data_IF_866629436630
#
_entry.id   IF_866629436630
#
_cell.length_a   1.000
_cell.length_b   1.000
_cell.length_c   1.000
_cell.angle_alpha   90.00
_cell.angle_beta   90.00
_cell.angle_gamma   90.00
#
_symmetry.space_group_name_H-M   'P 1'
#
loop_
_entity.id
_entity.type
_entity.pdbx_description
1 polymer ?
#
# COMPACT_ATOMS: atom_id res chain seq x y z
N UNK A 1 28.09 20.89 -10.40
CA UNK A 1 29.16 20.53 -9.28
C UNK A 1 28.97 19.15 -9.18
N UNK A 2 30.09 18.18 -9.03
CA UNK A 2 30.08 16.80 -9.60
C UNK A 2 29.58 16.21 -8.00
N UNK A 3 28.46 15.61 -8.00
CA UNK A 3 28.39 14.80 -6.89
C UNK A 3 28.81 13.53 -6.78
N UNK A 4 29.87 13.76 -5.20
CA UNK A 4 30.60 12.67 -5.06
C UNK A 4 29.73 11.39 -5.02
N UNK A 5 29.26 10.48 -5.83
CA UNK A 5 28.71 9.11 -5.41
C UNK A 5 30.01 8.05 -5.28
N UNK A 6 29.62 7.79 -3.06
CA UNK A 6 30.69 7.07 -2.92
C UNK A 6 30.07 5.93 -3.25
N UNK A 7 30.58 5.16 -4.99
CA UNK A 7 30.73 3.96 -4.83
C UNK A 7 31.45 3.08 -3.90
N UNK A 8 30.48 2.21 -3.19
CA UNK A 8 30.73 1.58 -2.90
C UNK A 8 31.69 0.29 -3.44
N UNK A 9 33.08 -0.02 -3.80
CA UNK A 9 33.35 -0.90 -4.31
C UNK A 9 33.27 -2.01 -3.40
N UNK A 10 32.49 -3.13 -3.62
CA UNK A 10 32.35 -4.15 -3.66
C UNK A 10 33.54 -5.35 -3.15
N UNK A 11 34.22 -4.69 -2.10
CA UNK A 11 35.51 -6.06 -1.64
C UNK A 11 34.95 -7.32 -1.47
N UNK A 12 35.48 -8.25 -1.20
CA UNK A 12 35.09 -9.84 -0.93
C UNK A 12 35.72 -9.93 0.43
N UNK A 13 35.81 -8.88 1.14
CA UNK A 13 36.37 -9.30 2.38
C UNK A 13 35.88 -9.75 3.31
N UNK A 14 35.52 -10.18 4.43
CA UNK A 14 34.87 -10.86 6.08
C UNK A 14 34.83 -9.51 6.64
N UNK A 15 35.65 -8.52 6.19
CA UNK A 15 35.50 -6.80 7.29
C UNK A 15 34.38 -6.41 6.71
N UNK A 16 33.90 -6.69 4.83
CA UNK A 16 32.99 -5.88 4.56
C UNK A 16 31.37 -6.52 4.84
N UNK A 17 31.12 -7.27 5.05
CA UNK A 17 29.87 -8.00 5.38
C UNK A 17 29.58 -7.68 7.27
N UNK A 18 30.61 -8.11 7.76
CA UNK A 18 30.69 -7.73 9.25
C UNK A 18 30.50 -6.18 9.70
N UNK A 19 30.65 -5.36 8.81
CA UNK A 19 30.47 -3.51 8.76
C UNK A 19 28.96 -3.57 8.29
N UNK A 20 28.70 -4.28 7.23
CA UNK A 20 27.28 -4.47 6.60
C UNK A 20 26.08 -4.59 8.00
N UNK A 21 26.52 -5.70 8.55
CA UNK A 21 25.69 -6.41 9.64
C UNK A 21 25.47 -5.11 10.60
N UNK A 22 26.73 -4.72 10.96
CA UNK A 22 26.71 -3.54 11.98
C UNK A 22 26.00 -2.61 11.78
N UNK A 23 25.90 -1.86 10.37
CA UNK A 23 25.59 -0.66 10.20
C UNK A 23 24.10 -1.15 9.96
N UNK A 24 23.47 -2.13 8.88
CA UNK A 24 22.54 -2.44 9.29
C UNK A 24 21.54 -2.53 10.69
N UNK A 25 22.18 -2.92 11.93
CA UNK A 25 22.08 -3.19 13.25
C UNK A 25 21.06 -1.77 13.32
N UNK A 26 22.71 -0.77 13.44
CA UNK A 26 22.71 0.77 13.90
C UNK A 26 21.66 1.45 12.77
N UNK A 27 21.56 1.36 11.63
CA UNK A 27 20.56 2.11 10.82
C UNK A 27 19.00 1.84 11.42
N UNK A 28 19.01 0.18 11.65
CA UNK A 28 17.15 -0.27 12.10
C UNK A 28 17.43 0.78 13.92
N UNK A 29 18.26 0.73 14.83
CA UNK A 29 17.79 1.08 15.98
C UNK A 29 17.69 2.75 16.13
N UNK A 30 18.70 3.20 15.66
CA UNK A 30 18.64 4.96 14.55
C UNK A 30 17.47 5.30 14.22
N UNK A 31 16.42 4.74 13.08
CA UNK A 31 15.91 4.98 12.84
C UNK A 31 14.17 4.44 13.52
N UNK A 32 14.21 3.29 13.77
CA UNK A 32 13.21 3.19 15.00
C UNK A 32 13.02 4.00 16.28
N UNK A 33 14.22 4.67 16.94
CA UNK A 33 14.08 5.36 17.93
C UNK A 33 13.47 6.93 17.83
N UNK A 34 14.17 7.47 16.42
CA UNK A 34 13.39 8.58 15.96
C UNK A 34 12.32 8.85 15.36
N UNK A 35 11.61 7.36 14.91
CA UNK A 35 10.49 7.35 14.92
C UNK A 35 9.19 7.47 15.73
N UNK A 36 9.47 6.28 16.87
CA UNK A 36 8.75 6.72 17.85
C UNK A 36 8.97 7.75 18.71
N UNK A 37 10.38 8.90 18.52
CA UNK A 37 10.37 10.25 19.45
C UNK A 37 9.56 11.16 18.64
N UNK A 38 9.29 10.82 17.28
CA UNK A 38 8.94 11.90 16.16
C UNK A 38 9.52 12.86 15.59
N UNK A 39 10.76 12.53 16.21
CA UNK A 39 12.07 13.47 15.43
C UNK A 39 12.17 14.04 14.19
N UNK A 40 12.33 15.49 14.14
CA UNK A 40 12.35 15.93 12.76
C UNK A 40 13.25 14.74 11.82
N UNK A 41 13.01 15.10 10.84
CA UNK A 41 14.14 14.32 9.76
C UNK A 41 15.47 14.92 9.54
N UNK A 42 16.59 14.22 9.75
CA UNK A 42 18.25 14.78 9.83
C UNK A 42 18.65 14.95 8.57
N UNK A 43 19.72 15.71 8.33
CA UNK A 43 19.85 16.44 7.15
C UNK A 43 20.35 15.10 6.37
N UNK A 44 20.86 13.94 6.82
CA UNK A 44 21.08 12.29 5.63
C UNK A 44 19.71 12.52 5.06
N UNK A 45 18.50 11.89 6.12
CA UNK A 45 17.25 11.83 5.68
C UNK A 45 16.36 12.42 4.59
N UNK A 46 16.64 14.05 5.37
CA UNK A 46 16.30 14.87 4.16
C UNK A 46 16.35 14.73 2.27
N UNK A 47 18.28 14.62 2.41
CA UNK A 47 18.70 14.32 1.26
C UNK A 47 18.02 13.25 0.35
N UNK A 48 17.89 12.18 1.48
CA UNK A 48 17.94 10.67 0.70
C UNK A 48 16.60 10.71 -0.20
N UNK A 49 15.44 11.52 0.90
CA UNK A 49 14.42 11.68 0.04
C UNK A 49 14.16 12.96 -0.48
N UNK A 50 14.33 13.94 -1.23
CA UNK A 50 14.82 14.62 -1.99
C UNK A 50 15.49 13.89 -3.20
N UNK A 51 16.83 12.79 -2.91
CA UNK A 51 17.20 12.44 -3.94
C UNK A 51 16.79 10.78 -4.61
N UNK A 52 15.52 10.56 -4.03
CA UNK A 52 14.61 9.48 -4.04
C UNK A 52 13.88 9.93 -5.06
N UNK A 53 13.27 11.26 -5.12
CA UNK A 53 12.15 12.03 -6.05
C UNK A 53 12.77 12.20 -6.99
N UNK A 54 14.43 12.88 -6.84
CA UNK A 54 15.18 13.12 -8.37
C UNK A 54 15.21 11.88 -9.33
N UNK A 55 15.55 10.87 -8.94
CA UNK A 55 16.06 9.77 -9.55
C UNK A 55 14.71 9.18 -10.43
N UNK A 56 13.17 9.88 -9.80
CA UNK A 56 12.15 9.43 -10.56
C UNK A 56 11.49 10.32 -11.53
N UNK A 57 12.00 11.79 -11.17
CA UNK A 57 11.56 12.58 -11.81
C UNK A 57 12.16 12.99 -13.29
N UNK A 58 11.36 13.15 -14.30
CA UNK A 58 11.86 12.91 -15.72
C UNK A 58 12.97 13.90 -16.04
N UNK A 59 13.97 13.62 -16.69
CA UNK A 59 15.15 14.42 -17.25
C UNK A 59 14.46 15.52 -18.38
N UNK A 60 14.53 16.79 -18.46
CA UNK A 60 14.42 17.33 -19.56
C UNK A 60 14.73 17.22 -20.74
N UNK A 61 14.67 16.71 -21.66
CA UNK A 61 15.17 16.05 -23.13
C UNK A 61 15.61 17.14 -23.83
N UNK A 62 17.23 17.03 -24.23
CA UNK A 62 17.96 17.94 -24.56
C UNK A 62 17.46 18.82 -26.06
N UNK A 63 16.70 18.17 -26.42
CA UNK A 63 15.76 18.36 -27.84
C UNK A 63 14.73 19.51 -27.96
N UNK A 64 14.29 19.56 -26.54
CA UNK A 64 13.05 20.60 -25.87
C UNK A 64 13.60 21.67 -25.04
N UNK A 65 14.48 22.49 -25.34
CA UNK A 65 15.29 23.26 -25.16
C UNK A 65 13.84 24.61 -25.06
N UNK A 66 13.32 24.75 -26.69
CA UNK A 66 12.27 25.67 -27.16
C UNK A 66 10.79 25.63 -26.24
N UNK A 67 10.60 24.41 -25.44
CA UNK A 67 9.14 24.31 -24.24
C UNK A 67 9.22 24.49 -22.91
N UNK A 68 9.23 25.37 -22.68
CA UNK A 68 9.29 26.05 -21.15
C UNK A 68 8.72 24.80 -19.79
N UNK A 69 8.36 23.62 -20.40
CA UNK A 69 8.00 22.36 -19.50
C UNK A 69 8.78 21.44 -18.97
N UNK A 70 10.11 22.58 -18.73
CA UNK A 70 10.96 21.79 -18.10
C UNK A 70 10.71 22.06 -16.56
N UNK A 71 10.53 20.49 -15.89
CA UNK A 71 10.49 20.08 -14.58
C UNK A 71 11.13 20.84 -13.48
N UNK A 72 9.49 21.67 -13.08
CA UNK A 72 10.35 23.16 -12.36
C UNK A 72 9.71 22.67 -10.85
N UNK A 73 9.96 21.31 -10.22
CA UNK A 73 10.00 21.05 -8.54
C UNK A 73 10.95 22.39 -7.98
N UNK A 74 10.62 22.92 -6.77
CA UNK A 74 11.32 24.02 -6.31
C UNK A 74 11.82 22.88 -4.93
N UNK A 75 12.73 22.65 -4.99
CA UNK A 75 13.50 21.46 -4.60
C UNK A 75 14.06 22.28 -2.93
N UNK A 76 14.46 23.23 -3.35
CA UNK A 76 14.58 24.14 -1.72
C UNK A 76 13.37 24.02 -1.06
N UNK A 77 12.37 24.53 -1.82
CA UNK A 77 10.92 24.88 -1.16
C UNK A 77 10.45 23.30 -0.50
N UNK A 78 10.87 22.46 -0.94
CA UNK A 78 9.89 20.75 -1.57
C UNK A 78 10.89 20.18 -0.02
N UNK A 79 12.28 20.75 0.48
CA UNK A 79 13.05 20.19 1.86
C UNK A 79 12.77 20.91 2.54
N UNK A 80 11.96 22.20 2.59
CA UNK A 80 11.70 23.20 3.88
C UNK A 80 10.27 22.60 4.51
N UNK A 81 9.54 22.21 3.50
CA UNK A 81 8.32 21.36 3.29
C UNK A 81 8.56 20.56 3.99
N UNK A 82 9.49 19.49 3.46
CA UNK A 82 9.63 18.05 4.39
C UNK A 82 10.14 18.20 5.73
N UNK A 83 10.93 19.17 5.65
CA UNK A 83 11.65 19.42 7.48
C UNK A 83 10.24 19.88 8.77
N UNK A 84 9.53 20.36 7.78
CA UNK A 84 8.51 20.89 9.04
C UNK A 84 7.32 20.17 9.49
N UNK A 85 6.98 18.53 8.13
CA UNK A 85 6.04 17.97 8.01
C UNK A 85 6.00 16.45 8.31
N UNK A 86 7.26 15.97 7.78
CA UNK A 86 7.45 14.77 7.59
C UNK A 86 7.57 14.22 9.06
N UNK A 87 7.80 14.77 10.26
CA UNK A 87 7.93 13.58 11.19
C UNK A 87 6.32 14.10 12.09
N UNK A 88 5.36 14.89 11.78
CA UNK A 88 4.39 14.85 12.41
C UNK A 88 3.33 13.64 12.00
N UNK A 89 3.01 13.55 13.23
CA UNK A 89 1.97 12.48 13.51
C UNK A 89 0.95 12.22 12.61
N UNK A 90 0.96 11.00 11.40
CA UNK A 90 0.12 11.00 10.39
C UNK A 90 -1.31 10.44 11.05
N UNK A 91 -1.29 10.13 12.63
CA UNK A 91 -2.82 9.77 12.98
C UNK A 91 -3.46 11.02 12.73
N UNK A 92 -2.87 12.75 13.04
CA UNK A 92 -4.16 13.55 13.25
C UNK A 92 -4.31 13.73 11.33
N UNK A 93 -5.28 13.61 10.88
CA UNK A 93 -5.90 13.38 9.90
C UNK A 93 -6.25 14.95 9.44
N UNK A 94 -6.42 15.64 10.45
CA UNK A 94 -7.06 17.11 10.41
C UNK A 94 -5.46 17.49 9.74
N UNK A 95 -4.69 17.36 10.65
CA UNK A 95 -3.03 17.99 10.30
C UNK A 95 -2.33 17.60 9.10
N UNK A 96 -2.82 16.05 8.62
CA UNK A 96 -2.34 15.37 7.78
C UNK A 96 -2.99 15.96 6.52
N UNK A 97 -3.96 16.40 5.90
CA UNK A 97 -4.70 16.68 5.38
C UNK A 97 -4.06 18.20 5.22
N UNK A 98 -4.30 19.06 6.01
CA UNK A 98 -3.34 20.46 5.72
C UNK A 98 -2.25 19.94 5.05
N UNK A 99 -1.11 19.73 5.98
CA UNK A 99 -0.14 18.99 5.15
C UNK A 99 -0.18 18.20 3.78
N UNK A 100 -0.83 17.67 3.85
CA UNK A 100 -0.84 16.99 2.34
C UNK A 100 -1.02 18.09 1.13
N UNK A 101 -1.81 19.16 1.07
CA UNK A 101 -1.63 20.17 0.38
C UNK A 101 -0.57 21.06 0.17
N UNK A 102 0.10 21.46 1.39
CA UNK A 102 1.29 21.74 1.27
C UNK A 102 2.14 21.39 0.13
N UNK A 103 2.58 19.57 0.41
CA UNK A 103 3.48 18.97 0.16
C UNK A 103 2.62 18.95 -1.47
N UNK A 104 1.55 19.13 -1.81
CA UNK A 104 1.25 18.89 -3.40
C UNK A 104 1.65 20.03 -3.57
N UNK A 105 1.02 21.42 -3.45
CA UNK A 105 1.33 22.64 -3.66
C UNK A 105 2.84 22.95 -4.31
N UNK A 106 3.96 21.80 -3.59
CA UNK A 106 5.64 22.23 -4.29
C UNK A 106 5.67 21.18 -5.33
N UNK A 107 5.41 20.02 -4.61
CA UNK A 107 5.54 18.44 -5.42
C UNK A 107 5.22 18.75 -6.71
N UNK A 108 4.00 18.95 -7.00
CA UNK A 108 3.11 18.96 -8.25
C UNK A 108 2.51 19.94 -8.58
N UNK A 109 2.93 20.95 -8.13
CA UNK A 109 2.48 22.46 -8.50
C UNK A 109 0.60 22.17 -8.53
N UNK A 110 -0.34 21.98 -7.76
CA UNK A 110 -1.28 22.68 -8.12
C UNK A 110 -1.38 23.80 -8.69
N UNK A 111 -2.25 23.97 -9.84
CA UNK A 111 -2.07 25.29 -10.34
C UNK A 111 -3.08 26.61 -9.40
N UNK A 112 -2.39 27.55 -9.01
CA UNK A 112 -3.44 28.53 -8.55
C UNK A 112 -4.40 28.53 -9.59
N UNK A 113 -5.42 28.99 -8.88
CA UNK A 113 -6.65 29.16 -9.17
C UNK A 113 -7.09 29.78 -10.82
N UNK A 114 -6.41 30.19 -11.36
CA UNK A 114 -6.49 31.54 -12.65
C UNK A 114 -6.16 30.35 -13.37
N UNK A 115 -6.79 29.52 -14.01
CA UNK A 115 -6.72 28.85 -15.35
C UNK A 115 -8.68 27.98 -15.03
N UNK A 116 -9.64 29.16 -15.30
CA UNK A 116 -11.26 27.94 -15.16
C UNK A 116 -11.58 27.56 -16.30
N UNK A 117 -11.03 26.10 -16.68
CA UNK A 117 -11.59 25.03 -17.36
C UNK A 117 -11.49 24.18 -16.75
N UNK A 118 -11.83 23.85 -15.08
CA UNK A 118 -11.73 23.02 -14.22
C UNK A 118 -12.08 21.40 -14.88
N UNK A 119 -11.53 20.62 -15.62
CA UNK A 119 -12.24 19.80 -16.23
C UNK A 119 -10.76 18.43 -16.03
N UNK A 120 -10.15 18.35 -15.21
CA UNK A 120 -9.24 17.50 -15.08
C UNK A 120 -7.93 17.30 -13.89
N UNK A 121 -8.04 16.62 -13.22
CA UNK A 121 -7.54 16.30 -11.94
C UNK A 121 -5.89 15.97 -11.71
N UNK A 122 -5.31 16.13 -11.15
CA UNK A 122 -3.82 16.54 -11.17
C UNK A 122 -2.81 15.36 -11.88
N UNK A 123 -3.06 14.54 -11.90
CA UNK A 123 -2.48 13.19 -12.26
C UNK A 123 -2.94 12.92 -13.91
N UNK A 124 -4.21 13.29 -14.18
CA UNK A 124 -4.77 13.00 -15.51
C UNK A 124 -4.64 14.07 -16.57
N UNK A 125 -3.63 15.49 -16.04
CA UNK A 125 -3.23 16.17 -16.88
C UNK A 125 -1.17 16.46 -16.97
N UNK A 126 -0.84 15.80 -16.37
CA UNK A 126 0.49 15.82 -16.16
C UNK A 126 1.07 14.28 -16.41
N UNK A 127 1.87 14.15 -17.63
CA UNK A 127 2.79 13.21 -17.43
C UNK A 127 3.83 12.93 -16.97
N UNK A 128 4.45 13.85 -16.38
CA UNK A 128 5.45 14.29 -15.33
C UNK A 128 5.20 13.05 -14.07
N UNK A 129 3.84 13.45 -13.67
CA UNK A 129 3.64 13.38 -11.91
C UNK A 129 3.10 11.86 -12.09
N UNK A 130 2.78 11.28 -13.48
CA UNK A 130 2.24 9.80 -14.07
C UNK A 130 3.60 8.75 -13.76
N UNK A 131 4.79 9.29 -14.54
CA UNK A 131 6.14 8.90 -14.23
C UNK A 131 6.72 8.64 -13.41
N UNK A 132 6.35 9.40 -12.33
CA UNK A 132 7.29 10.26 -11.18
C UNK A 132 6.10 8.67 -10.26
N UNK A 133 5.05 8.58 -10.31
CA UNK A 133 4.31 8.03 -9.32
C UNK A 133 3.91 6.55 -10.37
N UNK A 134 4.75 6.03 -11.19
CA UNK A 134 4.60 4.93 -12.42
C UNK A 134 3.76 3.95 -11.35
N UNK A 135 4.27 3.04 -10.96
CA UNK A 135 4.23 2.11 -9.85
C UNK A 135 2.99 1.92 -9.00
N UNK A 136 2.88 3.40 -8.61
CA UNK A 136 1.66 3.49 -7.74
C UNK A 136 0.61 3.77 -8.32
N UNK A 137 0.27 4.31 -9.16
CA UNK A 137 -0.66 4.49 -10.35
C UNK A 137 -1.35 3.15 -11.51
N UNK A 138 -0.27 2.52 -11.76
CA UNK A 138 -0.06 1.13 -12.62
C UNK A 138 -0.91 0.06 -11.91
N UNK A 139 -0.21 -0.20 -10.47
CA UNK A 139 -0.60 -1.45 -9.71
C UNK A 139 -1.45 -1.39 -9.24
N UNK A 140 -1.68 -0.02 -8.64
CA UNK A 140 -3.31 0.58 -8.18
C UNK A 140 -4.11 0.58 -9.02
N UNK A 141 -3.82 0.28 -10.11
CA UNK A 141 -5.17 0.30 -10.92
C UNK A 141 -5.53 1.96 -11.49
N UNK A 142 -5.01 2.82 -11.74
CA UNK A 142 -5.79 4.44 -11.24
C UNK A 142 -6.91 4.60 -12.72
N UNK A 143 -5.96 3.71 -13.91
CA UNK A 143 -6.56 4.20 -15.17
C UNK A 143 -8.05 3.30 -15.03
N UNK A 144 -8.06 2.20 -14.82
CA UNK A 144 -9.38 1.31 -14.44
C UNK A 144 -10.20 1.96 -13.89
N UNK A 145 -10.19 2.48 -12.41
CA UNK A 145 -10.86 3.17 -12.01
C UNK A 145 -11.56 4.88 -12.51
N UNK A 146 -10.41 5.00 -13.11
CA UNK A 146 -11.03 6.21 -14.19
C UNK A 146 -11.80 6.09 -14.92
N UNK A 147 -11.74 5.13 -15.85
CA UNK A 147 -12.84 4.35 -17.29
C UNK A 147 -13.71 4.04 -16.69
N UNK A 148 -13.87 3.26 -14.85
CA UNK A 148 -15.06 2.86 -14.43
C UNK A 148 -15.96 3.74 -14.18
N UNK A 149 -15.01 5.12 -13.69
CA UNK A 149 -15.91 6.37 -12.92
C UNK A 149 -16.40 7.11 -13.84
N UNK A 150 -15.89 7.48 -15.15
CA UNK A 150 -16.48 7.87 -16.50
C UNK A 150 -17.64 7.55 -16.88
N UNK A 151 -17.44 5.94 -17.22
CA UNK A 151 -18.96 4.87 -17.31
C UNK A 151 -19.94 5.09 -16.50
N UNK A 152 -19.71 5.17 -15.73
CA UNK A 152 -20.79 5.19 -14.92
C UNK A 152 -21.55 6.74 -14.43
N UNK A 153 -20.53 7.63 -14.53
CA UNK A 153 -20.88 8.87 -15.09
C UNK A 153 -21.81 8.93 -16.12
N UNK A 154 -21.47 8.91 -17.27
CA UNK A 154 -22.66 8.73 -18.62
C UNK A 154 -23.76 7.91 -18.30
N UNK A 155 -23.71 7.03 -17.50
CA UNK A 155 -24.81 6.15 -17.12
C UNK A 155 -26.22 6.78 -16.52
N UNK A 156 -25.60 7.70 -15.55
CA UNK A 156 -26.37 8.23 -14.43
C UNK A 156 -27.07 9.71 -15.35
N UNK A 157 -26.81 10.15 -17.01
CA UNK A 157 -27.33 11.19 -17.29
C UNK A 157 -28.77 11.07 -18.68
N UNK A 158 -28.38 9.81 -18.68
CA UNK A 158 -29.74 8.76 -19.40
C UNK A 158 -31.15 8.18 -18.90
N UNK A 159 -30.83 8.33 -17.52
CA UNK A 159 -32.47 7.48 -17.37
C UNK A 159 -33.04 8.45 -16.15
N UNK A 160 -34.37 8.23 -16.20
CA UNK A 160 -35.67 9.43 -15.28
C UNK A 160 -35.10 8.40 -13.85
N UNK A 161 -34.61 8.20 -13.10
CA UNK A 161 -34.12 7.14 -12.22
C UNK A 161 -33.27 8.00 -11.18
N UNK A 162 -33.60 9.03 -10.61
CA UNK A 162 -32.69 10.13 -9.41
C UNK A 162 -31.68 9.59 -8.33
N UNK A 163 -31.61 8.12 -9.14
CA UNK A 163 -30.03 8.07 -7.54
C UNK A 163 -28.95 7.79 -7.74
N UNK A 164 -28.67 8.87 -8.01
CA UNK A 164 -26.85 9.24 -8.37
C UNK A 164 -26.08 8.34 -7.90
N UNK A 165 -25.70 7.18 -8.86
CA UNK A 165 -24.84 5.53 -8.29
C UNK A 165 -23.64 6.16 -7.18
N UNK A 166 -23.30 6.11 -6.20
CA UNK A 166 -22.30 6.64 -5.10
C UNK A 166 -20.91 5.52 -5.36
N UNK A 167 -20.01 6.13 -5.88
CA UNK A 167 -18.24 5.46 -5.73
C UNK A 167 -18.29 4.73 -4.47
N UNK A 168 -16.96 3.55 -4.09
CA UNK A 168 -17.10 2.85 -3.04
C UNK A 168 -15.85 3.36 -2.35
N UNK A 169 -15.70 3.58 -1.20
CA UNK A 169 -14.70 3.93 -0.15
C UNK A 169 -14.66 2.35 0.74
N UNK A 170 -13.49 1.25 -0.09
CA UNK A 170 -13.32 0.19 0.88
C UNK A 170 -12.22 0.33 1.73
N UNK A 171 -12.34 -0.60 2.96
CA UNK A 171 -11.41 -0.79 4.13
C UNK A 171 -11.00 -1.96 3.57
N UNK A 172 -9.70 -2.48 3.31
CA UNK A 172 -9.70 -4.16 3.06
C UNK A 172 -8.55 -4.30 4.48
N UNK A 173 -9.22 -5.18 5.40
CA UNK A 173 -8.43 -5.62 6.07
C UNK A 173 -8.72 -7.20 6.68
N UNK A 174 -7.61 -7.78 7.93
CA UNK A 174 -7.69 -8.81 8.27
C UNK A 174 -6.28 -9.63 8.29
N UNK A 175 -6.36 -10.89 7.32
CA UNK A 175 -5.03 -11.22 7.80
C UNK A 175 -4.03 -10.59 6.66
N UNK A 176 -3.11 -10.79 7.35
CA UNK A 176 -1.46 -10.86 6.48
C UNK A 176 -0.96 -11.59 5.78
N UNK A 177 -0.31 -11.42 4.86
CA UNK A 177 0.49 -12.10 4.23
C UNK A 177 0.13 -13.16 2.96
N UNK A 178 -1.55 -12.73 2.71
CA UNK A 178 -2.13 -13.46 1.70
C UNK A 178 -2.40 -12.84 0.81
N UNK A 179 -1.75 -11.78 0.46
CA UNK A 179 -1.42 -10.79 -0.72
C UNK A 179 -3.03 -9.99 -1.38
N UNK A 180 -3.57 -9.78 0.00
CA UNK A 180 -5.14 -9.18 -0.28
C UNK A 180 -5.23 -8.27 -2.06
N UNK A 181 -4.32 -7.13 -1.73
CA UNK A 181 -4.55 -7.19 -3.32
C UNK A 181 -4.82 -7.77 -4.89
N UNK A 182 -3.79 -8.83 -4.51
CA UNK A 182 -4.25 -9.90 -5.56
C UNK A 182 -5.34 -10.99 -5.23
N UNK A 183 -6.01 -11.19 -4.22
CA UNK A 183 -7.07 -11.54 -4.75
C UNK A 183 -8.33 -10.69 -5.14
N UNK A 184 -8.26 -9.21 -4.80
CA UNK A 184 -9.43 -8.70 -5.45
C UNK A 184 -9.26 -8.41 -6.70
N UNK A 185 -8.11 -8.40 -7.35
CA UNK A 185 -8.09 -8.84 -8.57
C UNK A 185 -8.89 -10.09 -10.12
N UNK A 186 -9.03 -11.14 -8.45
CA UNK A 186 -9.57 -12.52 -8.97
C UNK A 186 -11.15 -12.09 -9.68
N UNK A 187 -11.03 -13.33 -11.15
CA UNK A 187 -12.50 -13.00 -11.60
C UNK A 187 -13.74 -13.52 -10.98
N UNK A 188 -13.42 -13.88 -9.85
CA UNK A 188 -14.70 -14.39 -9.24
C UNK A 188 -15.03 -13.70 -7.76
N UNK A 189 -14.33 -12.20 -7.83
CA UNK A 189 -13.91 -11.60 -6.18
C UNK A 189 -15.24 -10.90 -6.02
N UNK A 190 -15.79 -10.40 -7.40
CA UNK A 190 -17.17 -9.99 -6.82
C UNK A 190 -18.00 -11.02 -6.71
N UNK A 191 -18.33 -12.23 -6.88
CA UNK A 191 -19.10 -13.18 -6.73
C UNK A 191 -18.63 -13.35 -5.07
N UNK A 192 -17.88 -13.46 -4.69
CA UNK A 192 -17.29 -14.00 -3.43
C UNK A 192 -18.15 -12.85 -2.77
N UNK A 193 -18.19 -11.18 -2.98
CA UNK A 193 -18.16 -9.87 -2.21
C UNK A 193 -19.64 -9.98 -2.18
N UNK A 194 -20.96 -10.74 -2.90
CA UNK A 194 -22.00 -10.45 -3.43
C UNK A 194 -22.59 -10.98 -2.24
N UNK A 195 -21.59 -12.50 -2.00
CA UNK A 195 -22.81 -13.52 -0.90
C UNK A 195 -21.98 -13.25 0.47
N UNK A 196 -21.04 -12.63 0.11
CA UNK A 196 -20.47 -11.95 1.45
C UNK A 196 -20.68 -10.88 2.20
N UNK A 197 -21.66 -10.12 1.76
CA UNK A 197 -22.14 -8.75 1.85
C UNK A 197 -23.35 -8.35 2.63
N UNK A 198 -23.17 -7.96 3.56
CA UNK A 198 -24.38 -7.32 4.56
C UNK A 198 -24.62 -5.79 4.78
N UNK A 199 -25.81 -5.57 4.66
CA UNK A 199 -25.82 -4.30 4.32
C UNK A 199 -26.25 -3.51 5.88
N UNK A 200 -26.21 -2.42 5.68
CA UNK A 200 -26.51 -1.47 6.92
C UNK A 200 -27.63 -1.52 7.19
N UNK A 201 -28.91 -2.31 6.43
CA UNK A 201 -30.41 -1.81 6.67
C UNK A 201 -30.76 -3.19 7.28
N UNK A 202 -30.15 -4.78 6.81
CA UNK A 202 -30.36 -5.94 7.00
C UNK A 202 -30.22 -6.12 8.38
N UNK A 203 -29.60 -5.38 8.98
CA UNK A 203 -29.79 -5.96 10.86
C UNK A 203 -31.25 -5.01 11.48
N UNK A 204 -31.64 -3.83 11.05
CA UNK A 204 -32.97 -3.42 11.12
C UNK A 204 -34.00 -4.51 11.47
N UNK A 205 -33.99 -5.19 10.21
CA UNK A 205 -35.26 -6.12 9.90
C UNK A 205 -34.96 -7.48 10.19
N UNK A 206 -35.83 -8.05 11.54
CA UNK A 206 -35.73 -9.00 12.38
C UNK A 206 -36.93 -9.58 11.65
N UNK A 207 -37.40 -9.25 10.67
CA UNK A 207 -38.52 -10.24 9.97
C UNK A 207 -38.78 -9.58 8.61
N UNK A 208 -37.79 -10.08 7.87
CA UNK A 208 -38.00 -10.60 6.06
C UNK A 208 -36.62 -11.08 5.58
N UNK A 209 -36.79 -12.18 5.92
CA UNK A 209 -35.79 -12.83 4.47
C UNK A 209 -35.89 -12.90 3.23
N UNK A 210 -35.74 -11.58 3.30
CA UNK A 210 -35.89 -11.40 1.34
C UNK A 210 -35.31 -9.73 1.55
N UNK A 211 -34.03 -9.19 2.08
CA UNK A 211 -33.34 -8.25 1.78
C UNK A 211 -32.33 -8.32 1.15
N UNK A 212 -32.92 -8.65 -0.86
CA UNK A 212 -32.09 -8.42 -1.76
C UNK A 212 -31.28 -7.20 -2.12
N UNK A 213 -29.73 -7.34 -1.94
CA UNK A 213 -28.85 -6.40 -1.54
C UNK A 213 -29.02 -5.83 -3.12
N UNK A 214 -29.75 -4.37 -2.77
CA UNK A 214 -29.86 -3.13 -3.77
C UNK A 214 -28.32 -3.01 -4.71
N UNK A 215 -27.35 -3.71 -4.58
CA UNK A 215 -26.09 -3.40 -5.17
C UNK A 215 -26.44 -4.46 -6.63
N UNK A 216 -26.20 -4.16 -7.71
CA UNK A 216 -25.72 -5.08 -8.90
C UNK A 216 -24.09 -5.64 -8.89
N UNK A 217 -24.05 -7.09 -9.26
CA UNK A 217 -22.48 -7.47 -9.30
C UNK A 217 -21.43 -6.63 -9.82
N UNK A 218 -22.01 -5.83 -11.14
CA UNK A 218 -21.46 -5.15 -11.74
C UNK A 218 -21.02 -3.44 -11.17
N UNK A 219 -21.60 -3.12 -9.99
CA UNK A 219 -21.33 -2.10 -9.44
C UNK A 219 -20.86 -2.39 -7.86
N UNK A 220 -20.18 -3.61 -8.08
CA UNK A 220 -19.74 -3.86 -6.62
C UNK A 220 -17.94 -3.41 -6.80
N UNK A 221 -17.15 -2.59 -5.79
CA UNK A 221 -15.93 -2.47 -5.94
C UNK A 221 -14.94 -3.89 -6.46
N UNK A 222 -14.21 -3.75 -7.22
CA UNK A 222 -12.97 -5.46 -7.58
C UNK A 222 -11.77 -4.28 -8.02
N UNK A 223 -10.76 -5.21 -8.17
CA UNK A 223 -9.66 -5.05 -8.50
C UNK A 223 -9.54 -4.24 -9.77
N UNK A 224 -10.39 -4.84 -10.72
CA UNK A 224 -10.66 -4.05 -12.20
C UNK A 224 -10.93 -2.60 -12.23
N UNK A 225 -12.07 -2.01 -11.63
CA UNK A 225 -12.73 -0.69 -11.40
C UNK A 225 -12.60 -0.04 -10.16
N UNK A 226 -11.64 -0.34 -9.48
CA UNK A 226 -11.25 0.09 -8.07
C UNK A 226 -9.37 0.65 -7.89
N UNK A 227 -9.43 1.90 -8.21
CA UNK A 227 -7.81 2.31 -7.54
C UNK A 227 -7.47 1.81 -6.12
N UNK A 228 -6.67 1.17 -5.82
CA UNK A 228 -5.88 0.58 -4.61
C UNK A 228 -4.49 0.85 -4.33
N UNK A 229 -5.15 1.96 -2.70
CA UNK A 229 -4.27 2.67 -2.16
C UNK A 229 -3.12 2.17 -1.39
N UNK A 230 -1.88 1.55 -2.18
CA UNK A 230 -0.53 1.09 -1.92
C UNK A 230 0.24 1.76 -0.95
N UNK A 231 0.43 1.84 0.38
CA UNK A 231 1.49 2.59 0.96
C UNK A 231 2.77 2.11 0.92
N UNK A 232 2.77 0.83 0.77
CA UNK A 232 4.06 0.08 0.28
C UNK A 232 4.57 0.56 -0.79
N UNK A 233 3.79 0.82 -1.73
CA UNK A 233 4.76 1.45 -3.27
C UNK A 233 5.00 2.50 -2.65
N UNK A 234 4.20 3.64 -2.25
CA UNK A 234 4.35 4.85 -1.80
C UNK A 234 5.81 5.36 -1.19
N UNK A 235 5.74 4.20 0.08
CA UNK A 235 6.99 4.41 0.66
C UNK A 235 8.27 3.89 -0.36
N UNK A 236 8.52 3.06 -0.92
CA UNK A 236 9.24 2.29 -1.97
C UNK A 236 9.46 2.93 -2.57
N UNK A 237 8.62 4.22 -3.73
CA UNK A 237 9.49 5.17 -4.70
C UNK A 237 9.50 6.20 -3.98
N UNK A 238 8.95 6.81 -2.59
CA UNK A 238 9.77 8.24 -1.86
C UNK A 238 10.40 7.71 -1.22
N UNK A 239 10.97 6.78 -0.65
CA UNK A 239 12.39 5.96 -0.36
C UNK A 239 13.63 5.43 -0.78
N UNK A 240 13.87 5.53 -2.49
CA UNK A 240 14.51 4.37 -3.13
C UNK A 240 15.48 4.69 -2.48
N UNK A 241 16.34 5.52 -2.31
CA UNK A 241 17.53 6.00 -1.40
C UNK A 241 17.67 4.58 -0.18
N UNK A 242 16.55 4.86 0.66
CA UNK A 242 16.77 3.85 1.79
C UNK A 242 16.57 2.00 1.52
N UNK A 243 15.70 1.94 0.55
CA UNK A 243 15.95 0.54 0.41
C UNK A 243 16.79 0.34 -0.84
N UNK A 244 17.94 1.52 -1.91
CA UNK A 244 18.55 0.80 -2.13
C UNK A 244 19.97 0.33 -1.55
N UNK A 245 20.02 1.38 0.04
CA UNK A 245 20.97 0.88 1.17
C UNK A 245 20.52 -0.41 1.53
N UNK A 246 19.62 -0.74 2.42
CA UNK A 246 18.95 -2.03 2.52
C UNK A 246 19.32 -3.03 1.74
N UNK A 247 19.19 -3.16 0.31
CA UNK A 247 19.91 -4.05 -0.34
C UNK A 247 21.23 -4.30 -0.94
N UNK A 248 22.03 -2.96 -1.33
CA UNK A 248 23.21 -3.03 -0.84
C UNK A 248 23.80 -3.71 0.07
N UNK A 249 23.11 -3.37 1.75
CA UNK A 249 23.97 -4.11 3.00
C UNK A 249 23.47 -5.56 3.05
N UNK A 250 22.37 -5.50 2.34
CA UNK A 250 21.87 -7.23 2.15
C UNK A 250 22.87 -8.06 0.93
N UNK A 251 23.06 -7.49 0.44
CA UNK A 251 24.32 -8.14 -0.81
C UNK A 251 25.39 -8.29 -0.22
N UNK A 252 25.99 -7.62 -0.01
CA UNK A 252 27.11 -7.67 0.93
C UNK A 252 27.38 -8.99 1.80
N UNK A 253 26.08 -9.20 2.38
CA UNK A 253 26.08 -9.89 3.24
C UNK A 253 25.80 -11.66 2.78
N UNK A 254 24.69 -11.51 1.91
CA UNK A 254 24.71 -12.63 1.24
C UNK A 254 26.09 -13.41 0.47
N UNK A 255 26.92 -12.34 -0.44
CA UNK A 255 28.05 -12.64 -0.94
C UNK A 255 29.24 -13.63 0.08
N UNK A 256 28.94 -13.45 0.86
CA UNK A 256 30.16 -13.90 1.86
C UNK A 256 29.46 -14.97 2.40
N UNK A 257 28.11 -15.52 1.85
CA UNK A 257 27.55 -16.38 2.66
C UNK A 257 27.35 -17.48 1.79
N UNK A 258 27.35 -17.30 0.24
CA UNK A 258 27.70 -17.70 -1.03
C UNK A 258 29.64 -18.23 -1.20
N UNK A 259 30.64 -17.56 -0.55
CA UNK A 259 31.65 -17.90 -1.15
C UNK A 259 32.01 -18.66 0.28
N UNK A 260 31.48 -18.87 1.43
CA UNK A 260 32.39 -19.41 2.40
C UNK A 260 31.90 -21.10 2.50
N UNK A 261 31.29 -21.57 1.57
CA UNK A 261 30.56 -22.76 1.43
C UNK A 261 30.29 -23.76 2.77
N UNK A 262 30.07 -22.81 3.84
CA UNK A 262 29.25 -22.84 5.10
C UNK A 262 27.72 -23.57 4.28
N UNK A 263 27.02 -24.35 4.45
CA UNK A 263 25.91 -24.96 3.99
C UNK A 263 25.07 -23.90 4.45
N UNK A 264 24.62 -23.14 3.40
CA UNK A 264 22.86 -22.96 3.99
C UNK A 264 22.17 -23.01 4.63
N UNK A 265 21.64 -23.32 5.28
CA UNK A 265 21.02 -24.45 6.45
C UNK A 265 21.03 -25.78 6.10
N UNK A 266 21.64 -27.03 6.23
CA UNK A 266 21.05 -28.26 6.19
C UNK A 266 20.00 -28.62 6.31
N UNK A 267 18.97 -28.29 5.98
CA UNK A 267 17.41 -28.69 6.34
C UNK A 267 16.77 -29.96 5.38
N UNK A 268 17.49 -30.44 4.68
CA UNK A 268 17.53 -31.91 3.91
C UNK A 268 16.17 -31.21 2.60
N UNK A 269 16.33 -29.95 1.97
CA UNK A 269 15.56 -29.53 0.98
C UNK A 269 16.78 -29.01 0.53
N UNK A 270 17.37 -28.83 -0.70
CA UNK A 270 18.60 -28.07 -1.39
C UNK A 270 17.82 -26.75 -2.14
N UNK A 271 17.76 -25.74 -1.30
CA UNK A 271 17.62 -24.11 -1.28
C UNK A 271 18.70 -23.14 -0.75
N UNK A 272 19.18 -22.60 -1.60
CA UNK A 272 19.66 -21.30 -1.47
C UNK A 272 19.72 -20.30 -0.89
N UNK A 273 19.01 -20.71 0.80
CA UNK A 273 18.02 -19.70 1.03
C UNK A 273 19.39 -18.88 2.50
N UNK A 274 18.99 -17.15 2.21
CA UNK A 274 19.49 -16.63 3.16
C UNK A 274 19.45 -17.21 4.97
N UNK A 275 20.47 -16.81 5.69
CA UNK A 275 20.60 -17.45 6.92
C UNK A 275 19.16 -16.49 7.96
N UNK A 276 18.62 -17.14 8.99
CA UNK A 276 17.35 -16.56 9.00
C UNK A 276 18.15 -15.40 9.98
N UNK A 277 18.95 -14.98 10.34
CA UNK A 277 19.17 -14.29 11.04
C UNK A 277 19.62 -12.75 9.99
N UNK A 278 20.28 -12.90 8.72
CA UNK A 278 20.06 -12.26 7.92
C UNK A 278 18.36 -11.63 7.53
N UNK A 279 17.65 -12.79 7.54
CA UNK A 279 15.87 -12.21 7.25
C UNK A 279 15.40 -11.74 8.40
N UNK A 280 15.85 -11.61 9.27
CA UNK A 280 15.61 -10.93 10.68
C UNK A 280 16.16 -9.75 10.50
N UNK A 281 17.62 -9.19 10.54
CA UNK A 281 17.85 -8.18 10.18
C UNK A 281 17.64 -7.29 9.31
N UNK A 282 16.78 -7.78 7.85
CA UNK A 282 16.78 -7.37 6.71
C UNK A 282 15.15 -6.76 7.00
N UNK A 283 14.05 -7.66 7.63
CA UNK A 283 13.24 -7.40 8.07
C UNK A 283 12.72 -6.22 9.19
N UNK A 284 13.94 -6.02 10.07
CA UNK A 284 13.89 -5.09 10.92
C UNK A 284 14.10 -3.98 10.09
N UNK A 285 15.20 -3.55 9.31
CA UNK A 285 15.84 -2.51 9.05
C UNK A 285 14.28 -1.94 7.86
N UNK A 286 14.08 -2.96 7.44
CA UNK A 286 12.79 -2.21 6.74
C UNK A 286 11.51 -2.05 7.34
N UNK A 287 11.51 -2.65 8.47
CA UNK A 287 10.29 -2.67 9.42
C UNK A 287 10.74 -0.49 10.02
N UNK A 288 11.92 -0.15 10.15
CA UNK A 288 12.84 0.96 10.62
C UNK A 288 12.11 2.09 9.87
N UNK A 289 12.48 1.55 8.21
CA UNK A 289 12.38 2.65 7.02
C UNK A 289 11.06 2.96 7.03
N UNK A 290 10.02 1.96 6.89
CA UNK A 290 8.62 2.09 7.45
C UNK A 290 8.03 2.68 8.09
N UNK A 291 8.79 2.43 9.20
CA UNK A 291 7.76 3.53 10.25
C UNK A 291 8.53 4.52 10.40
N UNK A 292 10.02 5.01 9.85
CA UNK A 292 10.39 6.02 9.83
C UNK A 292 9.50 7.07 9.14
N UNK A 293 9.48 6.58 7.73
CA UNK A 293 8.89 7.43 6.86
C UNK A 293 7.30 7.33 6.41
N UNK A 294 6.57 6.75 7.54
CA UNK A 294 4.89 6.43 7.21
C UNK A 294 4.23 7.49 7.12
N UNK A 295 4.63 8.92 8.11
CA UNK A 295 3.95 10.03 7.56
C UNK A 295 4.14 10.61 5.99
N UNK A 296 5.29 10.45 5.53
CA UNK A 296 5.85 10.82 3.65
C UNK A 296 4.20 10.04 3.28
N UNK A 297 4.16 8.74 3.30
CA UNK A 297 3.67 7.79 2.58
C UNK A 297 1.73 8.40 2.63
N UNK A 298 1.88 8.21 4.12
CA UNK A 298 0.17 9.13 4.26
C UNK A 298 0.02 10.14 3.60
N UNK A 299 1.15 11.34 3.30
CA UNK A 299 0.71 12.32 2.92
C UNK A 299 0.46 12.63 1.66
N UNK A 300 1.37 11.70 0.69
CA UNK A 300 1.33 11.25 -0.46
C UNK A 300 -0.10 10.76 -0.91
N UNK A 301 -0.45 9.89 -0.37
CA UNK A 301 -1.56 8.77 0.17
C UNK A 301 -2.81 9.40 -0.13
N UNK A 302 -2.59 10.51 0.63
CA UNK A 302 -3.90 11.57 1.07
C UNK A 302 -4.14 12.29 -0.08
N UNK A 303 -2.91 13.05 -0.70
CA UNK A 303 -3.04 13.80 -2.05
C UNK A 303 -4.28 12.73 -3.24
N UNK A 304 -3.47 11.33 -3.22
CA UNK A 304 -4.21 10.17 -3.96
C UNK A 304 -5.45 10.65 -3.94
N UNK A 305 -5.95 10.27 -2.66
CA UNK A 305 -7.40 10.09 -2.35
C UNK A 305 -8.39 11.39 -2.80
N UNK A 306 -7.47 12.55 -2.52
CA UNK A 306 -8.43 13.79 -2.73
C UNK A 306 -8.67 13.86 -4.20
N UNK A 307 -7.63 13.21 -5.03
CA UNK A 307 -7.69 13.59 -6.42
C UNK A 307 -8.74 12.41 -7.00
N UNK A 308 -8.77 11.13 -6.30
CA UNK A 308 -9.65 9.84 -6.61
C UNK A 308 -10.84 10.51 -6.55
N UNK A 309 -11.47 11.21 -5.12
CA UNK A 309 -12.40 11.55 -4.98
C UNK A 309 -12.92 12.63 -6.11
N UNK A 310 -12.21 14.10 -6.41
CA UNK A 310 -12.59 14.60 -7.42
C UNK A 310 -13.22 13.59 -8.99
N UNK A 311 -12.14 12.92 -9.00
CA UNK A 311 -13.02 11.82 -10.38
C UNK A 311 -13.72 10.81 -10.13
N UNK A 312 -14.53 11.31 -8.45
CA UNK A 312 -14.97 9.95 -8.08
C UNK A 312 -15.14 8.37 -8.36
N UNK A 313 -13.89 7.76 -7.64
CA UNK A 313 -13.29 6.57 -8.37
C UNK A 313 -13.55 5.92 -6.75
N UNK A 314 -13.85 4.33 -7.29
CA UNK A 314 -14.14 3.98 -6.61
C UNK A 314 -12.70 3.67 -5.93
N UNK A 315 -12.67 3.43 -4.43
CA UNK A 315 -11.26 3.67 -3.47
C UNK A 315 -10.94 2.41 -3.06
N UNK A 316 -10.14 1.72 -2.51
CA UNK A 316 -9.47 0.71 -1.76
C UNK A 316 -8.15 1.15 -1.05
N UNK A 317 -8.20 0.74 0.12
CA UNK A 317 -7.27 1.54 1.28
C UNK A 317 -7.09 -0.18 2.50
N UNK A 318 -6.01 -0.52 1.74
CA UNK A 318 -5.32 -1.47 2.84
C UNK A 318 -4.80 -0.80 4.36
N UNK A 319 -4.91 -1.74 4.96
CA UNK A 319 -4.25 -1.67 6.64
C UNK A 319 -4.21 -2.68 7.16
N UNK A 320 -3.26 -3.38 8.20
CA UNK A 320 -3.29 -4.46 9.45
C UNK A 320 -4.30 -4.42 10.16
N UNK A 321 -5.08 -3.93 10.09
CA UNK A 321 -6.31 -4.43 10.80
C UNK A 321 -6.48 -4.10 12.34
N UNK A 322 -5.45 -3.62 13.54
CA UNK A 322 -4.99 -3.78 13.98
C UNK A 322 -5.64 -2.33 15.20
N UNK A 323 -5.90 -1.29 14.28
CA UNK A 323 -6.58 0.05 15.55
C UNK A 323 -7.43 0.35 14.97
N UNK A 324 -8.72 0.76 15.37
CA UNK A 324 -10.06 0.74 15.38
C UNK A 324 -10.13 2.63 14.74
N UNK A 325 -9.29 2.77 14.68
CA UNK A 325 -8.95 4.03 13.89
C UNK A 325 -9.09 3.95 12.33
N UNK A 326 -8.28 3.33 12.00
CA UNK A 326 -8.92 3.01 10.47
C UNK A 326 -10.12 3.43 9.91
N UNK A 327 -11.48 2.78 10.65
CA UNK A 327 -12.43 3.11 10.24
C UNK A 327 -13.25 4.73 9.97
N UNK A 328 -12.66 5.48 11.57
CA UNK A 328 -12.46 7.14 11.51
C UNK A 328 -11.37 7.36 10.31
N UNK A 329 -10.63 7.18 9.85
CA UNK A 329 -9.75 7.31 8.80
C UNK A 329 -10.97 7.31 7.32
N UNK A 330 -11.40 6.16 7.26
CA UNK A 330 -12.00 6.62 5.64
C UNK A 330 -13.78 7.35 6.27
N UNK A 331 -13.93 7.44 7.48
CA UNK A 331 -15.16 8.19 8.06
C UNK A 331 -14.96 9.80 7.80
N UNK A 332 -13.38 9.92 7.83
CA UNK A 332 -12.64 11.37 7.80
C UNK A 332 -12.51 11.94 6.64
N UNK A 333 -12.19 10.87 5.68
CA UNK A 333 -11.55 11.51 3.88
C UNK A 333 -13.47 11.40 3.32
N UNK A 334 -13.60 10.16 3.39
CA UNK A 334 -15.40 9.95 2.39
C UNK A 334 -16.46 10.19 3.67
N UNK A 335 -17.39 10.91 2.90
CA UNK A 335 -18.40 11.52 3.73
C UNK A 335 -19.64 10.31 3.17
N UNK A 336 -21.15 9.94 3.75
CA UNK A 336 -21.85 8.86 3.69
C UNK A 336 -22.68 9.52 2.58
N UNK A 337 -22.84 11.17 2.06
CA UNK A 337 -23.30 11.46 1.11
C UNK A 337 -22.58 11.13 -0.18
N UNK A 338 -21.75 11.05 -0.21
CA UNK A 338 -21.02 10.83 -1.65
C UNK A 338 -20.80 9.75 -1.84
N UNK A 339 -20.16 8.85 -0.92
CA UNK A 339 -19.15 6.91 -0.87
C UNK A 339 -20.15 6.35 -0.16
N UNK A 340 -20.56 5.31 -0.91
CA UNK A 340 -20.90 3.86 -0.15
C UNK A 340 -19.65 2.98 0.23
N UNK A 341 -19.64 2.60 2.09
CA UNK A 341 -18.22 2.60 2.77
C UNK A 341 -18.47 0.91 2.97
N UNK A 342 -17.52 0.27 2.73
CA UNK A 342 -17.15 -1.17 2.85
C UNK A 342 -16.41 -1.31 3.58
N UNK A 343 -16.76 -2.72 4.95
CA UNK A 343 -15.13 -2.93 5.19
C UNK A 343 -15.33 -4.53 5.15
N UNK A 344 -13.79 -4.83 4.22
CA UNK A 344 -13.47 -6.62 3.81
C UNK A 344 -12.60 -6.59 4.90
N UNK A 345 -12.98 -8.28 5.22
CA UNK A 345 -11.90 -8.50 6.52
C UNK A 345 -11.99 -10.13 5.68
N UNK A 346 -10.72 -10.37 5.34
CA UNK A 346 -10.25 -11.70 5.35
C UNK A 346 -9.84 -12.80 6.56
N UNK A 347 -9.93 -13.67 6.81
CA UNK A 347 -9.47 -14.55 7.11
C UNK A 347 -9.13 -15.50 6.89
N UNK A 348 -8.11 -16.71 7.50
CA UNK A 348 -7.41 -17.59 6.75
C UNK A 348 -7.64 -18.92 8.31
N UNK A 349 -7.91 -20.60 7.65
CA UNK A 349 -7.97 -21.49 8.35
C UNK A 349 -6.89 -21.55 9.10
N UNK A 350 -5.38 -21.53 8.64
CA UNK A 350 -4.71 -21.80 9.18
C UNK A 350 -3.38 -20.38 9.04
N UNK A 351 -2.56 -19.76 10.10
CA UNK A 351 -1.96 -18.51 9.76
C UNK A 351 -0.49 -19.21 9.24
N UNK A 352 0.22 -20.53 9.75
CA UNK A 352 0.97 -20.60 9.23
C UNK A 352 1.35 -20.88 7.70
N UNK A 353 0.78 -20.87 7.19
CA UNK A 353 0.83 -20.72 5.51
C UNK A 353 0.21 -19.46 4.84
N UNK A 354 0.29 -18.54 5.73
CA UNK A 354 0.52 -16.89 5.47
C UNK A 354 1.51 -16.32 6.35
N UNK A 355 1.94 -17.13 7.18
CA UNK A 355 3.57 -16.80 7.68
C UNK A 355 4.73 -17.46 6.20
N UNK A 356 5.03 -18.45 6.17
CA UNK A 356 5.80 -18.75 5.32
C UNK A 356 5.26 -18.67 3.95
N UNK A 357 4.48 -17.88 3.35
CA UNK A 357 3.90 -16.64 2.02
C UNK A 357 5.03 -15.78 2.32
N UNK A 358 5.03 -14.96 3.60
CA UNK A 358 5.80 -13.69 4.10
C UNK A 358 7.12 -14.08 3.61
N UNK A 359 7.81 -14.92 4.48
CA UNK A 359 9.09 -16.19 4.70
C UNK A 359 9.78 -15.80 3.20
N UNK A 360 9.07 -16.39 2.49
CA UNK A 360 9.19 -16.83 1.18
C UNK A 360 9.43 -15.53 0.66
N UNK A 361 8.58 -14.86 0.13
CA UNK A 361 8.46 -13.30 -0.26
C UNK A 361 9.39 -12.29 0.12
N UNK A 362 9.86 -12.78 1.20
CA UNK A 362 10.93 -11.78 2.02
C UNK A 362 12.48 -12.08 1.38
N UNK A 363 12.49 -13.50 0.92
CA UNK A 363 13.67 -14.45 0.53
C UNK A 363 13.31 -13.73 -1.00
N UNK A 364 12.46 -14.18 -2.00
CA UNK A 364 12.55 -13.37 -2.89
C UNK A 364 13.30 -12.08 -2.94
N UNK A 365 12.96 -10.59 -2.25
CA UNK A 365 12.76 -9.72 -2.29
C UNK A 365 13.96 -9.21 -1.96
N UNK A 366 15.19 -9.91 -1.27
CA UNK A 366 16.07 -9.88 -1.21
C UNK A 366 17.36 -10.47 -2.38
N UNK A 367 16.51 -10.81 -3.01
CA UNK A 367 17.68 -11.65 -3.92
C UNK A 367 17.20 -11.20 -5.40
N UNK A 368 15.88 -10.23 -5.64
CA UNK A 368 15.94 -9.19 -6.42
C UNK A 368 16.41 -8.41 -6.25
N UNK A 369 16.36 -7.84 -5.03
CA UNK A 369 17.04 -6.58 -4.43
C UNK A 369 18.53 -6.44 -4.60
N UNK A 370 18.88 -7.52 -4.37
CA UNK A 370 20.90 -7.78 -5.34
C UNK A 370 20.73 -7.71 -6.07
N UNK A 371 19.98 -7.74 -7.38
CA UNK A 371 20.17 -7.48 -8.62
C UNK A 371 19.77 -6.19 -8.95
N UNK A 372 18.72 -5.42 -8.53
CA UNK A 372 18.20 -4.32 -8.50
C UNK A 372 19.91 -3.30 -8.40
N UNK A 373 20.02 -3.91 -6.76
CA UNK A 373 21.62 -2.54 -7.00
C UNK A 373 22.86 -2.67 -7.83
N UNK A 374 22.77 -3.77 -8.56
CA UNK A 374 23.60 -4.13 -9.44
C UNK A 374 23.06 -3.25 -10.68
N UNK A 375 22.00 -3.57 -11.18
CA UNK A 375 21.33 -2.42 -12.35
C UNK A 375 21.40 -1.38 -12.79
N UNK A 376 21.84 -0.47 -11.20
CA UNK A 376 21.94 1.48 -11.42
C UNK A 376 20.09 1.81 -11.83
N UNK A 377 19.64 1.07 -11.71
CA UNK A 377 18.09 1.14 -11.87
C UNK A 377 17.02 1.63 -11.06
N UNK A 378 16.83 2.81 -10.51
CA UNK A 378 16.15 3.03 -9.74
C UNK A 378 14.72 2.20 -9.89
N UNK A 379 13.85 2.20 -10.78
CA UNK A 379 12.73 1.30 -11.43
C UNK A 379 12.92 0.27 -10.57
N UNK A 380 13.56 -0.82 -10.96
CA UNK A 380 14.19 -2.32 -10.34
C UNK A 380 14.59 -2.44 -8.66
N UNK A 381 15.04 -0.83 -8.11
CA UNK A 381 15.03 -0.63 -6.85
C UNK A 381 13.59 -0.45 -6.17
N UNK A 382 12.36 0.24 -7.42
CA UNK A 382 11.18 0.17 -6.41
C UNK A 382 10.53 -0.98 -6.34
N UNK A 383 10.61 -1.72 -7.58
CA UNK A 383 9.74 -2.80 -8.11
C UNK A 383 10.28 -4.11 -7.17
N UNK A 384 11.39 -3.97 -6.64
CA UNK A 384 12.04 -4.91 -5.55
C UNK A 384 11.46 -5.05 -4.48
N UNK A 385 10.75 -4.43 -3.66
CA UNK A 385 9.55 -4.54 -2.83
C UNK A 385 8.53 -5.13 -3.34
N UNK A 386 8.44 -6.02 -2.77
CA UNK A 386 7.32 -6.86 -3.24
C UNK A 386 6.18 -6.67 -2.06
N UNK A 387 6.19 -6.08 -0.79
CA UNK A 387 5.34 -6.35 0.60
C UNK A 387 5.62 -4.74 1.53
N UNK A 388 4.67 -5.80 2.53
CA UNK A 388 4.79 -4.24 3.90
C UNK A 388 6.14 -5.27 4.69
N UNK A 389 6.65 -4.10 6.14
CA UNK A 389 7.44 -4.51 6.49
C UNK A 389 7.29 -5.68 7.47
N UNK A 390 6.98 -6.39 7.80
CA UNK A 390 6.58 -7.44 8.62
C UNK A 390 7.10 -9.05 7.96
N UNK A 391 7.78 -9.37 9.22
CA UNK A 391 8.41 -10.76 8.96
C UNK A 391 7.52 -11.91 9.22
N UNK A 392 6.98 -13.12 9.16
CA UNK A 392 6.29 -13.93 9.71
C UNK A 392 6.36 -14.15 11.69
N UNK A 393 7.21 -13.42 12.18
CA UNK A 393 7.13 -13.31 13.42
C UNK A 393 6.15 -12.49 14.01
N UNK A 394 5.99 -11.25 13.76
CA UNK A 394 4.95 -10.30 14.15
C UNK A 394 3.37 -10.93 13.58
N UNK A 395 2.85 -11.36 13.04
CA UNK A 395 2.13 -11.79 12.13
C UNK A 395 1.07 -12.30 13.12
N UNK A 396 1.05 -13.23 14.25
CA UNK A 396 0.06 -13.76 15.10
C UNK A 396 -0.40 -12.46 16.24
N UNK A 397 0.27 -11.71 16.50
CA UNK A 397 -0.17 -10.43 17.02
C UNK A 397 -1.24 -9.65 16.55
N UNK A 398 -0.60 -9.75 15.43
CA UNK A 398 -1.31 -8.68 14.27
C UNK A 398 -2.58 -9.11 13.66
N UNK A 399 -2.75 -10.49 13.35
CA UNK A 399 -3.92 -11.18 13.23
C UNK A 399 -4.85 -11.20 14.49
N UNK A 400 -3.95 -11.27 15.45
CA UNK A 400 -4.39 -11.40 17.20
C UNK A 400 -5.98 -9.84 17.43
N UNK A 401 -4.75 -8.86 16.84
CA UNK A 401 -5.38 -7.36 17.02
C UNK A 401 -6.49 -7.10 15.83
N UNK A 402 -5.95 -7.66 14.67
CA UNK A 402 -7.15 -7.58 13.87
C UNK A 402 -8.83 -8.15 14.13
N UNK A 403 -8.27 -9.48 14.08
CA UNK A 403 -9.98 -10.03 14.74
C UNK A 403 -10.53 -9.23 16.02
N UNK A 404 -10.00 -8.57 17.09
CA UNK A 404 -10.44 -7.65 18.20
C UNK A 404 -10.98 -6.58 17.63
N UNK A 405 -10.84 -6.42 16.64
CA UNK A 405 -11.12 -5.00 15.86
C UNK A 405 -12.46 -5.03 15.56
N UNK A 406 -11.58 -6.28 14.41
CA UNK A 406 -13.19 -6.98 13.39
C UNK A 406 -14.68 -7.33 14.50
N UNK A 407 -14.42 -8.04 15.63
CA UNK A 407 -15.31 -8.50 16.45
C UNK A 407 -15.73 -6.74 17.19
N UNK A 408 -14.92 -6.12 17.72
CA UNK A 408 -15.61 -4.59 18.06
C UNK A 408 -16.54 -4.07 17.29
N UNK A 409 -16.11 -3.81 15.95
CA UNK A 409 -16.77 -3.78 14.86
C UNK A 409 -18.20 -3.80 14.61
N UNK A 410 -18.48 -5.38 14.50
CA UNK A 410 -19.22 -6.38 14.39
C UNK A 410 -20.63 -6.43 15.68
N UNK A 411 -19.50 -6.52 16.44
CA UNK A 411 -20.55 -5.93 17.92
C UNK A 411 -20.98 -5.01 18.19
N UNK A 412 -20.35 -3.80 18.22
CA UNK A 412 -20.64 -2.13 18.50
C UNK A 412 -21.86 -1.57 17.82
N UNK A 413 -22.10 -2.39 16.13
CA UNK A 413 -22.77 -1.94 15.59
C UNK A 413 -24.19 -1.20 15.92
N UNK A 414 -25.17 -1.94 17.77
CA UNK A 414 -26.52 -1.58 17.70
C UNK A 414 -26.98 -1.95 17.03
N UNK A 415 -28.76 -2.01 17.54
CA UNK A 415 -30.03 -1.58 16.83
C UNK A 415 -29.61 -0.09 16.11
N UNK A 416 -29.44 0.97 16.68
CA UNK A 416 -29.47 2.05 16.06
C UNK A 416 -28.23 2.43 15.03
N UNK A 417 -27.55 1.72 14.51
CA UNK A 417 -26.07 1.72 13.51
C UNK A 417 -24.83 3.06 14.03
N UNK A 418 -25.09 3.19 15.60
CA UNK A 418 -24.58 4.42 16.27
C UNK A 418 -22.96 4.13 16.53
N UNK A 419 -22.54 2.76 16.14
CA UNK A 419 -20.99 2.64 16.55
C UNK A 419 -20.23 2.74 15.53
N UNK A 420 -18.84 2.59 15.79
CA UNK A 420 -17.85 2.36 14.65
C UNK A 420 -18.15 1.55 13.66
N UNK A 421 -18.23 2.46 12.17
CA UNK A 421 -18.43 1.71 11.28
C UNK A 421 -20.17 1.39 10.93
N UNK A 422 -20.85 1.97 11.73
CA UNK A 422 -22.05 2.29 11.02
C UNK A 422 -22.61 2.71 10.12
N UNK A 423 -23.24 2.33 9.29
CA UNK A 423 -23.96 2.58 8.23
C UNK A 423 -22.91 2.17 6.88
N UNK A 424 -22.44 1.56 7.52
CA UNK A 424 -21.15 0.79 6.26
C UNK A 424 -21.44 -0.52 5.70
N UNK A 425 -21.55 -1.21 4.77
CA UNK A 425 -21.46 -2.48 4.27
C UNK A 425 -20.18 -3.74 4.72
N UNK A 426 -20.36 -4.46 5.28
CA UNK A 426 -19.12 -5.39 6.04
C UNK A 426 -19.59 -6.97 5.06
N UNK A 427 -18.16 -7.53 4.69
CA UNK A 427 -18.03 -8.95 4.20
C UNK A 427 -16.97 -9.25 4.91
N UNK A 428 -16.90 -10.43 5.26
CA UNK A 428 -16.16 -11.50 5.68
C UNK A 428 -16.05 -12.72 4.18
N UNK A 429 -14.97 -12.63 4.17
CA UNK A 429 -14.20 -13.97 3.12
C UNK A 429 -13.19 -14.56 4.14
N UNK A 430 -13.02 -15.86 4.04
CA UNK A 430 -12.78 -16.87 4.42
C UNK A 430 -11.66 -17.69 3.31
N UNK A 431 -9.86 -17.68 3.53
CA UNK A 431 -8.92 -18.10 3.39
C UNK A 431 -9.24 -19.47 3.32
N UNK A 432 -8.68 -21.04 2.37
CA UNK A 432 -8.86 -22.11 2.95
C UNK A 432 -7.19 -22.49 2.39
N UNK A 433 -6.47 -22.18 3.23
CA UNK A 433 -4.52 -22.64 2.24
C UNK A 433 -4.72 -23.59 3.27
N UNK A 434 -3.16 -24.51 2.12
CA UNK A 434 -3.01 -25.70 2.28
C UNK A 434 -1.65 -25.91 1.40
N UNK A 435 -1.08 -27.02 1.71
CA UNK A 435 -0.02 -27.60 1.26
C UNK A 435 -0.03 -28.53 0.04
N UNK A 436 -1.20 -29.54 0.36
CA UNK A 436 -1.75 -30.19 -0.76
C UNK A 436 -2.73 -30.17 -1.84
N UNK A 437 -3.41 -29.16 -1.89
CA UNK A 437 -4.77 -28.03 -2.19
C UNK A 437 -4.35 -27.02 -2.60
N UNK A 438 -4.89 -26.44 -4.53
CA UNK A 438 -4.55 -24.80 -4.53
C UNK A 438 -5.53 -23.90 -3.27
N UNK A 439 -5.25 -23.04 -2.83
CA UNK A 439 -5.58 -22.37 -2.21
C UNK A 439 -7.26 -21.88 -2.45
N UNK A 440 -7.98 -21.47 -1.75
CA UNK A 440 -9.47 -21.56 -2.00
C UNK A 440 -9.76 -20.71 -1.41
N UNK A 441 -11.01 -20.27 -1.27
CA UNK A 441 -11.91 -18.37 -0.53
C UNK A 441 -13.53 -18.95 -1.00
N UNK A 442 -14.00 -18.71 0.33
CA UNK A 442 -15.00 -18.48 0.73
C UNK A 442 -16.01 -17.13 1.22
N UNK A 443 -17.37 -16.54 1.07
CA UNK A 443 -18.07 -15.67 1.95
C UNK A 443 -18.54 -16.47 3.03
N UNK A 444 -18.85 -15.49 4.06
CA UNK A 444 -18.99 -16.20 4.75
C UNK A 444 -20.51 -15.21 5.15
N UNK A 445 -21.37 -16.01 4.83
CA UNK A 445 -22.81 -15.70 4.60
C UNK A 445 -23.57 -14.30 5.72
N UNK A 446 -24.68 -14.16 5.39
CA UNK A 446 -25.25 -13.31 6.73
C UNK A 446 -25.88 -14.09 7.41
N UNK A 447 -26.39 -15.62 7.06
CA UNK A 447 -26.74 -16.42 7.78
C UNK A 447 -25.80 -17.57 8.39
N UNK A 448 -24.36 -16.81 8.34
CA UNK A 448 -23.47 -17.55 9.12
C UNK A 448 -22.89 -19.03 8.59
N UNK A 449 -23.39 -19.33 6.89
CA UNK A 449 -22.42 -19.99 5.98
C UNK A 449 -21.53 -20.20 5.32
N UNK A 450 -20.97 -21.03 5.36
CA UNK A 450 -19.45 -20.73 3.79
C UNK A 450 -20.47 -20.88 2.56
N UNK A 451 -20.57 -19.84 1.65
CA UNK A 451 -20.48 -19.94 0.85
C UNK A 451 -19.78 -20.78 -0.42
N UNK A 452 -19.88 -20.50 -1.64
CA UNK A 452 -19.52 -20.92 -3.05
C UNK A 452 -18.20 -20.66 -2.84
N UNK A 453 -17.18 -21.97 -3.15
CA UNK A 453 -16.08 -22.01 -2.71
C UNK A 453 -15.41 -21.38 -4.57
N UNK A 454 -14.45 -21.20 -3.84
CA UNK A 454 -13.26 -20.43 -5.73
C UNK A 454 -11.98 -20.44 -5.10
N UNK A 455 -11.53 -21.27 -6.02
CA UNK A 455 -9.55 -21.37 -6.36
C UNK A 455 -9.25 -20.61 -6.93
N UNK A 456 -8.29 -19.89 -6.06
CA UNK A 456 -7.19 -19.04 -6.80
C UNK A 456 -6.36 -18.93 -7.64
N UNK A 457 -6.98 -18.68 -8.90
CA UNK A 457 -5.91 -18.36 -10.34
C UNK A 457 -4.67 -17.69 -9.93
N UNK A 458 -4.01 -17.55 -11.13
CA UNK A 458 -2.70 -16.96 -11.61
C UNK A 458 -3.17 -15.30 -10.66
N UNK A 459 -2.17 -15.19 -9.72
CA UNK A 459 -2.69 -13.73 -10.02
C UNK A 459 -1.93 -12.70 -11.54
N UNK A 460 -2.71 -11.85 -11.43
CA UNK A 460 -2.57 -10.63 -12.46
C UNK A 460 -1.20 -10.49 -12.65
N UNK A 461 -0.50 -10.75 -13.53
CA UNK A 461 0.77 -9.44 -13.88
C UNK A 461 -0.07 -8.11 -14.35
N UNK A 462 -0.11 -7.16 -13.26
CA UNK A 462 -0.13 -5.75 -13.45
C UNK A 462 0.56 -5.20 -14.20
#
# INVERSE_FOLDING_TARGET
MMSSSSSLSISNDDDDAANAAQIMVQRTESMSSRANDRAPLTREELDNVINSLRNITPRPRDDDANNNNTNNIDWVALEGVLSDIAHISHKDWHVTDINSERLANVLLRLRSSDDDNGEGGLLNNCSQSQQMFERILHEGNWDGALSHAAANAMMNTTGDNKKKHKPWAVLVTGVNGIRKTSSIYQPWFSKVLMEALVSPSSLLSSSNKEGANDVSLEMLPNGDNSFFRQLDHMIATLCNEDFSILYALTAAQLLLSENNNKPLVNDGNNNNQPPKDLIEKYSNLKGSIFSRYRTLSELLGVILLKEAQQSNLNIMCETSGRDISMFHYIDHFFSDEQYNKLALHFTINDLSHAMDSVDARMIHEMKIGKLAVESEDVVEVIYANAGGPYGSEVLRGVQEDSDRVWEEVVTSRGDDGGGVGGGWYLATMRINASTEKPWTIQALRPDGEYGTEYTFGEPRLV
#
